data_IF_335890473237
#
_entry.id   IF_335890473237
#
_cell.length_a   1.000
_cell.length_b   1.000
_cell.length_c   1.000
_cell.angle_alpha   90.00
_cell.angle_beta   90.00
_cell.angle_gamma   90.00
#
_symmetry.space_group_name_H-M   'P 1'
#
loop_
_entity.id
_entity.type
_entity.pdbx_description
1 polymer ?
#
# COMPACT_ATOMS: atom_id res chain seq x y z
N UNK A 1 17.38 0.92 -1.41
CA UNK A 1 16.90 2.22 -2.05
C UNK A 1 15.48 0.93 -3.32
N UNK A 2 14.02 1.85 -3.10
CA UNK A 2 13.31 1.64 -3.85
C UNK A 2 13.48 3.00 -4.79
N UNK A 3 13.86 4.18 -4.58
CA UNK A 3 13.86 5.13 -5.85
C UNK A 3 13.98 4.82 -6.56
N UNK A 4 14.85 4.13 -7.60
CA UNK A 4 15.82 3.68 -8.55
C UNK A 4 14.94 2.27 -9.32
N UNK A 5 13.62 2.02 -8.37
CA UNK A 5 12.95 0.65 -9.33
C UNK A 5 11.64 1.27 -10.37
N UNK A 6 12.40 0.64 -11.24
CA UNK A 6 11.21 0.56 -12.39
C UNK A 6 9.68 0.27 -12.26
N UNK A 7 8.79 1.44 -12.17
CA UNK A 7 7.39 0.69 -12.01
C UNK A 7 6.71 0.89 -12.94
N UNK A 8 6.84 1.11 -14.58
CA UNK A 8 6.12 0.88 -15.47
C UNK A 8 5.06 -0.11 -15.56
N UNK A 9 5.67 -1.47 -15.25
CA UNK A 9 4.87 -2.82 -15.00
C UNK A 9 3.62 -2.45 -13.94
N UNK A 10 3.70 -1.63 -13.22
CA UNK A 10 2.54 -0.99 -12.43
C UNK A 10 0.87 -0.76 -13.72
N UNK A 11 0.54 -1.63 -14.17
CA UNK A 11 -0.53 -0.87 -14.93
C UNK A 11 -1.70 -1.53 -14.65
N UNK A 12 -2.21 -2.84 -14.05
CA UNK A 12 -3.27 -3.02 -13.61
C UNK A 12 -4.30 -2.45 -12.96
N UNK A 13 -5.65 -2.11 -13.24
CA UNK A 13 -6.22 -1.42 -12.41
C UNK A 13 -6.13 -1.63 -10.86
N UNK A 14 -6.05 -2.33 -10.36
CA UNK A 14 -5.59 -2.98 -8.79
C UNK A 14 -4.45 -2.13 -8.15
N UNK A 15 -3.19 -1.90 -9.64
CA UNK A 15 -2.11 -1.91 -8.55
C UNK A 15 -2.35 0.38 -8.66
N UNK A 16 -3.18 -0.04 -9.83
CA UNK A 16 -3.32 2.09 -9.80
C UNK A 16 -4.05 2.53 -8.97
N UNK A 17 -5.16 1.69 -8.80
CA UNK A 17 -6.26 2.11 -7.42
C UNK A 17 -5.26 1.85 -6.01
N UNK A 18 -4.51 1.01 -5.66
CA UNK A 18 -3.10 0.98 -4.32
C UNK A 18 -2.74 2.36 -5.00
N UNK A 19 -2.18 2.77 -5.99
CA UNK A 19 -1.42 4.01 -5.72
C UNK A 19 -1.85 5.04 -5.92
N UNK A 20 -3.24 4.85 -6.14
CA UNK A 20 -4.06 6.04 -5.83
C UNK A 20 -4.45 6.23 -4.44
N UNK A 21 -4.92 5.25 -4.21
CA UNK A 21 -4.99 5.30 -2.27
C UNK A 21 -3.91 6.08 -1.71
N UNK A 22 -2.85 5.64 -1.92
CA UNK A 22 -1.47 6.25 -1.12
C UNK A 22 -1.00 7.39 -1.07
N UNK A 23 -1.95 7.96 -2.85
CA UNK A 23 -1.03 9.27 -2.88
C UNK A 23 -2.03 10.32 -2.27
N UNK A 24 -3.59 9.76 -1.90
CA UNK A 24 -4.35 10.43 -0.67
C UNK A 24 -4.06 10.43 0.75
N UNK A 25 -2.88 9.77 0.96
CA UNK A 25 -2.28 10.03 2.49
C UNK A 25 -1.85 11.33 3.26
N UNK A 26 -1.11 11.90 2.39
CA UNK A 26 -0.87 13.67 3.16
C UNK A 26 -1.87 14.27 2.99
N UNK A 27 -2.83 14.40 2.57
CA UNK A 27 -4.56 15.18 2.42
C UNK A 27 -4.96 14.92 3.26
N UNK A 28 -5.43 12.97 3.36
CA UNK A 28 -5.91 12.84 4.65
C UNK A 28 -5.87 13.36 6.33
N UNK A 29 -4.41 13.12 6.46
CA UNK A 29 -3.49 13.66 7.31
C UNK A 29 -3.72 15.12 7.98
N UNK A 30 -3.45 15.97 7.11
CA UNK A 30 -3.58 17.29 7.23
C UNK A 30 -5.22 17.22 7.89
N UNK A 31 -6.17 16.96 7.13
CA UNK A 31 -7.79 17.03 7.38
C UNK A 31 -8.01 16.23 8.79
N UNK A 32 -7.39 15.20 8.97
CA UNK A 32 -7.72 14.50 10.00
C UNK A 32 -7.07 15.37 11.42
N UNK A 33 -6.01 16.12 10.98
CA UNK A 33 -5.15 16.93 11.75
C UNK A 33 -5.95 17.81 12.52
N UNK A 34 -6.48 18.77 11.43
CA UNK A 34 -7.30 20.36 11.50
C UNK A 34 -8.54 19.61 11.70
N UNK A 35 -9.34 19.10 11.63
CA UNK A 35 -10.47 18.98 12.08
C UNK A 35 -10.42 17.88 13.84
N UNK A 36 -9.42 17.36 14.28
CA UNK A 36 -9.28 16.63 15.79
C UNK A 36 -9.95 15.41 15.16
N UNK A 37 -9.88 15.20 14.11
CA UNK A 37 -10.65 13.47 13.79
C UNK A 37 -9.96 12.36 13.84
N UNK A 38 -8.96 11.87 14.65
CA UNK A 38 -7.79 10.88 14.64
C UNK A 38 -8.47 9.63 14.08
N UNK A 39 -9.86 9.01 14.47
CA UNK A 39 -11.04 8.08 13.57
C UNK A 39 -10.78 8.24 11.88
N UNK A 40 -10.24 9.37 11.07
CA UNK A 40 -10.32 8.94 9.96
C UNK A 40 -9.05 8.33 9.50
N UNK A 41 -8.18 8.67 10.03
CA UNK A 41 -6.79 7.83 10.15
C UNK A 41 -7.00 6.04 10.26
N UNK A 42 -7.69 5.64 11.21
CA UNK A 42 -8.29 4.57 11.27
C UNK A 42 -8.92 3.63 10.31
N UNK A 43 -9.86 4.41 9.74
CA UNK A 43 -11.06 4.32 8.74
C UNK A 43 -9.87 4.13 7.35
N UNK A 44 -9.14 5.00 6.97
CA UNK A 44 -8.63 5.01 5.92
C UNK A 44 -7.22 3.74 6.02
N UNK A 45 -6.47 3.70 7.22
CA UNK A 45 -5.75 2.23 7.65
C UNK A 45 -6.60 1.06 7.01
N UNK A 46 -7.82 1.13 7.47
CA UNK A 46 -8.46 -0.11 7.46
C UNK A 46 -8.68 -0.35 5.79
N UNK A 47 -9.43 0.98 4.81
CA UNK A 47 -9.87 0.78 3.72
C UNK A 47 -8.80 0.15 2.69
N UNK A 48 -7.44 1.01 3.15
CA UNK A 48 -6.10 0.65 2.66
C UNK A 48 -5.72 -0.36 2.58
N UNK A 49 -5.78 -1.07 3.60
CA UNK A 49 -5.84 -2.69 4.15
C UNK A 49 -6.60 -3.72 3.52
N UNK A 50 -7.65 -3.40 3.08
CA UNK A 50 -8.77 -4.44 2.56
C UNK A 50 -8.68 -4.05 0.97
N UNK A 51 -7.92 -2.99 0.58
CA UNK A 51 -7.90 -2.51 -0.95
C UNK A 51 -6.15 -4.05 -1.15
N UNK A 52 -5.29 -3.53 -0.48
CA UNK A 52 -4.46 -4.63 -0.76
C UNK A 52 -4.57 -5.82 -0.70
N UNK A 53 -5.35 -6.58 0.20
CA UNK A 53 -5.59 -7.51 0.18
C UNK A 53 -6.42 -8.35 -0.63
N UNK A 54 -7.44 -7.33 -0.93
CA UNK A 54 -8.18 -7.53 -2.36
C UNK A 54 -7.10 -7.58 -3.47
N UNK A 55 -6.23 -6.71 -4.00
CA UNK A 55 -4.96 -7.24 -4.94
C UNK A 55 -4.42 -8.14 -4.64
N UNK A 56 -3.97 -8.82 -3.54
CA UNK A 56 -3.16 -10.12 -3.16
C UNK A 56 -3.92 -11.34 -3.62
N UNK A 57 -5.38 -11.40 -3.40
CA UNK A 57 -6.21 -12.47 -3.65
C UNK A 57 -6.42 -12.56 -5.43
N UNK A 58 -6.50 -11.66 -5.85
CA UNK A 58 -6.33 -11.63 -7.51
C UNK A 58 -5.16 -11.82 -8.01
N UNK A 59 -4.12 -12.58 -7.34
CA UNK A 59 -2.80 -13.08 -7.45
C UNK A 59 -2.89 -14.70 -8.10
N UNK A 60 -4.15 -15.00 -7.38
CA UNK A 60 -4.88 -16.63 -7.39
C UNK A 60 -5.10 -16.98 -8.71
N UNK A 61 -5.97 -16.11 -9.08
CA UNK A 61 -6.67 -16.18 -10.30
C UNK A 61 -5.66 -15.80 -11.68
N UNK A 62 -5.25 -14.62 -11.58
CA UNK A 62 -3.99 -14.49 -12.49
C UNK A 62 -2.52 -13.93 -12.05
N UNK A 63 -1.97 -15.21 -12.29
CA UNK A 63 -0.62 -15.12 -11.91
C UNK A 63 0.29 -14.03 -12.15
N UNK A 64 -0.39 -13.25 -13.08
CA UNK A 64 0.84 -12.27 -13.46
C UNK A 64 0.55 -10.90 -12.62
N UNK A 65 -0.07 -10.52 -11.79
CA UNK A 65 -0.31 -9.87 -10.38
C UNK A 65 0.30 -10.54 -9.25
N UNK A 66 1.23 -11.49 -9.03
CA UNK A 66 1.46 -12.23 -7.55
C UNK A 66 2.64 -11.16 -7.60
N UNK A 67 2.55 -10.62 -6.15
CA UNK A 67 4.02 -9.87 -5.91
C UNK A 67 5.42 -10.65 -6.58
N UNK A 68 5.98 -11.86 -6.34
CA UNK A 68 6.40 -12.69 -6.94
C UNK A 68 6.30 -13.97 -8.43
N UNK A 69 7.82 -13.00 -8.87
CA UNK A 69 7.86 -13.17 -10.60
C UNK A 69 9.21 -14.48 -10.35
N UNK A 70 9.48 -15.46 -10.52
CA UNK A 70 10.75 -16.07 -10.25
C UNK A 70 11.29 -15.62 -11.94
N UNK A 71 10.83 -15.69 -13.05
CA UNK A 71 11.61 -15.28 -14.29
C UNK A 71 11.62 -13.80 -14.57
N UNK A 72 11.00 -13.08 -13.76
CA UNK A 72 11.12 -11.87 -14.00
C UNK A 72 11.65 -10.38 -12.70
N UNK A 73 12.59 -10.33 -12.54
CA UNK A 73 13.00 -9.80 -11.31
C UNK A 73 12.25 -8.48 -11.44
N UNK A 74 12.67 -7.69 -12.29
CA UNK A 74 12.58 -6.37 -12.36
C UNK A 74 10.91 -6.12 -11.90
N UNK A 75 10.02 -7.21 -12.80
CA UNK A 75 8.62 -7.45 -12.36
C UNK A 75 7.93 -7.02 -10.53
N UNK A 76 8.95 -8.11 -10.40
CA UNK A 76 9.21 -8.72 -8.54
C UNK A 76 9.33 -7.36 -8.08
N UNK A 77 10.20 -6.36 -8.55
CA UNK A 77 10.80 -5.07 -7.72
C UNK A 77 9.64 -4.42 -7.90
N UNK A 78 9.34 -3.95 -8.77
CA UNK A 78 8.00 -2.88 -8.94
C UNK A 78 6.88 -3.49 -8.28
N UNK A 79 6.36 -4.67 -7.89
CA UNK A 79 5.28 -4.87 -7.43
C UNK A 79 5.29 -4.95 -5.56
N UNK A 80 7.19 -5.29 -5.00
CA UNK A 80 7.32 -5.19 -3.99
C UNK A 80 7.33 -3.83 -3.66
N UNK A 81 7.72 -2.71 -4.17
CA UNK A 81 8.01 -1.42 -4.30
C UNK A 81 6.44 -1.00 -3.70
N UNK A 82 5.46 -1.45 -4.26
CA UNK A 82 3.91 -1.14 -4.12
C UNK A 82 3.65 -1.80 -2.90
N UNK A 83 3.39 -3.03 -2.49
CA UNK A 83 3.72 -3.59 -1.04
C UNK A 83 4.10 -2.84 -0.01
N UNK A 84 5.69 -2.04 -0.07
CA UNK A 84 6.14 -1.45 0.78
C UNK A 84 6.22 -0.58 0.81
N UNK A 85 5.33 0.41 -0.37
CA UNK A 85 4.80 1.83 -0.12
C UNK A 85 3.48 1.53 0.69
N UNK A 86 2.66 0.35 0.57
CA UNK A 86 1.43 0.32 1.59
C UNK A 86 1.72 0.30 2.82
N UNK A 87 2.80 -0.71 3.01
CA UNK A 87 3.31 -0.99 4.53
C UNK A 87 4.16 0.08 5.08
N UNK A 88 4.59 1.05 4.56
CA UNK A 88 5.08 2.87 5.24
C UNK A 88 3.91 3.22 5.19
N UNK A 89 2.99 3.24 4.80
CA UNK A 89 1.51 4.43 5.09
C UNK A 89 0.78 3.73 6.29
N UNK A 90 0.69 2.42 6.22
CA UNK A 90 0.60 1.86 7.53
C UNK A 90 0.79 1.60 8.61
N UNK A 91 2.12 1.46 9.09
CA UNK A 91 3.26 1.84 9.49
C UNK A 91 3.30 3.46 10.37
N UNK A 92 3.55 4.44 9.61
CA UNK A 92 3.02 5.94 9.84
C UNK A 92 1.93 5.83 10.44
N UNK A 93 0.70 5.56 9.71
CA UNK A 93 -0.85 5.89 10.69
C UNK A 93 -0.97 5.17 11.75
N UNK A 94 -0.20 4.08 11.70
CA UNK A 94 -0.71 3.01 12.97
C UNK A 94 0.73 3.89 14.01
N UNK A 95 1.59 4.83 14.31
CA UNK A 95 2.40 5.60 14.86
C UNK A 95 1.59 7.03 15.29
N UNK A 96 0.83 7.01 14.23
CA UNK A 96 0.09 8.61 14.49
C UNK A 96 -0.61 8.17 15.96
N UNK A 97 -1.65 7.08 15.73
CA UNK A 97 -2.53 6.44 16.69
C UNK A 97 -2.02 5.85 18.46
N UNK A 98 -0.88 5.68 17.69
CA UNK A 98 -0.24 5.43 19.40
C UNK A 98 -0.01 3.82 19.27
N UNK A 99 -0.19 3.37 18.19
CA UNK A 99 0.42 1.44 18.03
C UNK A 99 1.64 1.56 17.50
N UNK A 100 2.28 0.83 18.38
CA UNK A 100 3.06 0.04 17.68
C UNK A 100 3.07 -1.14 16.73
N UNK A 101 3.22 -1.11 15.37
CA UNK A 101 2.65 -1.99 14.26
C UNK A 101 3.84 -3.30 14.22
N UNK A 102 3.19 -4.07 14.25
CA UNK A 102 3.84 -5.66 14.27
C UNK A 102 4.52 -6.00 13.44
N UNK A 103 5.77 -6.49 13.48
CA UNK A 103 6.81 -6.74 11.93
C UNK A 103 6.63 -7.61 11.88
N UNK A 104 6.00 -9.26 12.78
CA UNK A 104 5.34 -9.98 11.83
C UNK A 104 3.73 -10.61 12.52
N UNK A 105 3.27 -10.97 11.81
CA UNK A 105 1.59 -11.55 11.89
C UNK A 105 1.84 -13.51 11.73
#
# INVERSE_FOLDING_TARGET
CLSETNLTSLTHSSELALIKKIAEWPRLVEVAARLYEPHRIAFYLFDLSSQLHAHWSKGSDNPDLRFLHNDNLVKTQSKIALARAVSIVISSGLAILGVKPAEKM
#
